data_IF_583901586477
#
_entry.id   IF_583901586477
#
_cell.length_a   1.000
_cell.length_b   1.000
_cell.length_c   1.000
_cell.angle_alpha   90.00
_cell.angle_beta   90.00
_cell.angle_gamma   90.00
#
_symmetry.space_group_name_H-M   'P 1'
#
loop_
_entity.id
_entity.type
_entity.pdbx_description
1 polymer ?
#
# COMPACT_ATOMS: atom_id res chain seq x y z
N UNK A 1 -15.95 12.68 -12.60
CA UNK A 1 -15.58 12.04 -13.50
C UNK A 1 -15.78 10.33 -13.53
N UNK A 2 -15.94 9.79 -14.29
CA UNK A 2 -16.63 8.16 -14.48
C UNK A 2 -15.52 7.22 -13.84
N UNK A 3 -15.66 6.07 -12.95
CA UNK A 3 -14.54 5.64 -12.28
C UNK A 3 -15.34 3.49 -12.02
N UNK A 4 -14.02 2.87 -13.00
CA UNK A 4 -14.50 1.18 -12.73
C UNK A 4 -14.29 1.17 -11.56
N UNK A 5 -14.71 0.33 -10.78
CA UNK A 5 -14.47 0.18 -9.01
C UNK A 5 -14.83 -2.00 -9.05
N UNK A 6 -13.69 -2.56 -8.89
CA UNK A 6 -14.03 -3.59 -9.01
C UNK A 6 -13.99 -4.10 -7.85
N UNK A 7 -14.52 -4.74 -6.97
CA UNK A 7 -14.84 -5.48 -5.56
C UNK A 7 -15.09 -6.75 -5.64
N UNK A 8 -15.13 -7.36 -4.39
CA UNK A 8 -16.42 -8.35 -3.85
C UNK A 8 -17.31 -7.75 -3.56
N UNK A 9 -18.43 -8.44 -3.03
CA UNK A 9 -19.87 -8.62 -2.83
C UNK A 9 -19.95 -7.81 -1.42
N UNK A 10 -19.20 -7.65 -0.47
CA UNK A 10 -18.73 -7.00 0.82
C UNK A 10 -19.63 -5.56 0.71
N UNK A 11 -20.60 -5.66 1.72
CA UNK A 11 -21.81 -4.37 1.94
C UNK A 11 -20.99 -3.30 2.72
N UNK A 12 -19.78 -3.51 2.81
CA UNK A 12 -18.95 -2.19 3.09
C UNK A 12 -18.93 -1.25 1.83
N UNK A 13 -18.65 -1.34 0.34
CA UNK A 13 -18.66 -1.27 -0.61
C UNK A 13 -19.45 -0.07 -1.29
N UNK A 14 -20.87 -0.34 -1.12
CA UNK A 14 -21.92 0.54 -1.67
C UNK A 14 -22.20 1.61 -0.51
N UNK A 15 -22.04 1.38 0.42
CA UNK A 15 -21.90 2.53 1.60
C UNK A 15 -20.90 3.22 1.31
N UNK A 16 -19.32 3.40 1.31
CA UNK A 16 -18.78 4.06 0.71
C UNK A 16 -18.64 4.99 -0.38
N UNK A 17 -19.06 4.17 -1.04
CA UNK A 17 -19.45 4.50 -2.83
C UNK A 17 -20.01 5.65 -2.79
N UNK A 18 -22.05 5.75 -1.90
CA UNK A 18 -22.39 6.37 -1.97
C UNK A 18 -21.67 7.80 -1.26
N UNK A 19 -20.89 7.80 -0.27
CA UNK A 19 -20.01 9.21 -0.10
C UNK A 19 -19.21 9.80 -0.54
N UNK A 20 -18.57 9.04 -1.92
CA UNK A 20 -17.79 10.21 -2.46
C UNK A 20 -18.90 10.39 -3.59
N UNK A 21 -19.55 11.94 -3.55
CA UNK A 21 -20.64 12.34 -4.32
C UNK A 21 -19.68 13.03 -5.58
N UNK A 22 -18.72 13.19 -5.58
CA UNK A 22 -17.95 13.37 -6.74
C UNK A 22 -17.31 13.59 -7.89
N UNK A 23 -17.85 11.72 -8.01
CA UNK A 23 -17.47 10.92 -8.66
C UNK A 23 -18.47 9.93 -9.19
N UNK A 24 -18.52 9.14 -10.62
CA UNK A 24 -19.74 8.40 -10.85
C UNK A 24 -18.82 6.85 -10.93
N UNK A 25 -19.13 5.94 -10.46
CA UNK A 25 -18.95 4.55 -10.28
C UNK A 25 -20.04 3.61 -11.02
N UNK A 26 -19.07 2.99 -11.81
CA UNK A 26 -19.47 1.47 -12.33
C UNK A 26 -18.67 0.95 -11.50
N UNK A 27 -19.77 0.04 -10.72
CA UNK A 27 -19.34 -0.69 -9.56
C UNK A 27 -19.15 -2.59 -10.39
N UNK A 28 -18.17 -2.95 -9.99
CA UNK A 28 -18.15 -4.63 -10.93
C UNK A 28 -18.07 -5.42 -9.78
N UNK A 29 -18.78 -6.10 -9.83
CA UNK A 29 -18.76 -7.29 -8.24
C UNK A 29 -18.21 -8.36 -8.87
N UNK A 30 -17.25 -9.23 -8.32
CA UNK A 30 -16.85 -10.54 -8.45
C UNK A 30 -17.66 -11.74 -7.33
N UNK A 31 -18.19 -12.85 -7.05
CA UNK A 31 -18.82 -12.88 -5.98
C UNK A 31 -17.01 -13.72 -5.54
N UNK A 32 -17.01 -14.08 -4.16
CA UNK A 32 -16.29 -14.73 -3.13
C UNK A 32 -16.27 -16.38 -3.67
N UNK A 33 -17.23 -16.58 -4.11
CA UNK A 33 -17.46 -18.40 -4.61
C UNK A 33 -16.64 -18.54 -5.69
N UNK A 34 -16.23 -17.35 -6.76
CA UNK A 34 -15.47 -17.54 -7.79
C UNK A 34 -13.97 -18.22 -7.46
N UNK A 35 -13.77 -18.88 -8.68
CA UNK A 35 -12.09 -19.74 -8.35
C UNK A 35 -11.01 -18.13 -8.34
N UNK A 36 -10.37 -18.09 -7.67
CA UNK A 36 -8.95 -17.43 -7.34
C UNK A 36 -7.80 -18.09 -8.47
N UNK A 37 -8.49 -17.82 -9.41
CA UNK A 37 -7.33 -17.79 -10.46
C UNK A 37 -6.25 -16.32 -11.42
N UNK A 38 -5.37 -16.54 -11.94
CA UNK A 38 -5.44 -15.05 -13.26
C UNK A 38 -6.19 -14.64 -13.52
N UNK A 39 -7.32 -15.15 -14.24
CA UNK A 39 -8.45 -14.94 -14.75
C UNK A 39 -9.36 -13.96 -13.93
N UNK A 40 -9.64 -14.46 -12.64
CA UNK A 40 -9.97 -13.35 -12.20
C UNK A 40 -10.35 -11.91 -11.76
N UNK A 41 -10.85 -10.78 -12.42
CA UNK A 41 -11.07 -9.29 -12.26
C UNK A 41 -10.20 -8.63 -10.84
N UNK A 42 -10.00 -9.91 -9.43
CA UNK A 42 -9.39 -9.54 -8.57
C UNK A 42 -8.38 -10.14 -8.43
N UNK A 43 -7.82 -10.57 -9.43
CA UNK A 43 -6.37 -11.57 -8.95
C UNK A 43 -5.63 -10.06 -8.66
N UNK A 44 -5.20 -8.99 -9.38
CA UNK A 44 -3.84 -8.40 -8.72
C UNK A 44 -4.23 -7.90 -7.35
N UNK A 45 -5.72 -7.69 -6.43
CA UNK A 45 -5.88 -7.49 -5.24
C UNK A 45 -5.41 -8.17 -4.52
N UNK A 46 -5.92 -9.56 -4.85
CA UNK A 46 -5.59 -10.83 -4.21
C UNK A 46 -4.12 -11.03 -4.20
N UNK A 47 -3.59 -11.11 -5.19
CA UNK A 47 -2.32 -11.36 -5.32
C UNK A 47 -1.29 -10.43 -4.21
N UNK A 48 -1.74 -9.36 -4.32
CA UNK A 48 -1.16 -8.27 -3.30
C UNK A 48 -1.07 -8.51 -1.91
N UNK A 49 -2.75 -8.97 -1.53
CA UNK A 49 -2.59 -9.02 -0.20
C UNK A 49 -1.82 -9.88 -0.04
N UNK A 50 -1.72 -11.19 -0.56
CA UNK A 50 -1.49 -12.69 -0.15
C UNK A 50 0.23 -12.32 0.00
N UNK A 51 0.56 -11.28 -1.19
CA UNK A 51 2.19 -11.09 -0.67
C UNK A 51 2.36 -10.35 0.20
N UNK A 52 1.73 -9.55 0.49
CA UNK A 52 1.92 -8.23 1.71
C UNK A 52 1.76 -9.15 3.05
N UNK A 53 0.87 -9.81 2.96
CA UNK A 53 0.49 -10.97 4.38
C UNK A 53 1.39 -12.19 4.60
N UNK A 54 2.35 -12.35 3.58
CA UNK A 54 3.66 -13.26 3.57
C UNK A 54 4.68 -12.63 3.55
N UNK A 55 4.97 -11.73 2.93
CA UNK A 55 6.47 -10.69 3.15
C UNK A 55 6.52 -9.75 4.85
N UNK A 56 4.96 -10.00 5.22
CA UNK A 56 5.33 -8.61 6.46
C UNK A 56 4.11 -9.32 7.57
N UNK A 57 4.78 -9.33 8.94
CA UNK A 57 4.11 -10.19 9.85
C UNK A 57 3.22 -9.27 10.33
N UNK A 58 3.17 -8.14 10.51
CA UNK A 58 2.30 -7.06 11.06
C UNK A 58 1.36 -6.75 10.50
N UNK A 59 1.34 -7.40 8.85
CA UNK A 59 -0.34 -7.49 7.87
C UNK A 59 -0.90 -9.13 8.41
N UNK A 60 0.00 -10.14 8.76
CA UNK A 60 -0.63 -11.54 8.77
C UNK A 60 -1.60 -11.66 10.42
N UNK A 61 -0.42 -10.87 12.00
CA UNK A 61 -0.63 -11.60 13.12
C UNK A 61 -1.52 -10.58 13.37
N UNK A 62 -2.37 -10.45 14.72
CA UNK A 62 -2.56 -9.55 15.38
C UNK A 62 -2.42 -9.66 16.57
N UNK A 63 -1.60 -10.43 16.88
CA UNK A 63 -0.89 -10.39 18.41
C UNK A 63 1.02 -10.05 18.30
N UNK A 64 1.62 -10.36 18.87
CA UNK A 64 3.46 -10.26 18.84
C UNK A 64 4.01 -8.82 17.73
N UNK A 65 3.28 -9.37 16.53
CA UNK A 65 4.04 -8.44 15.16
C UNK A 65 3.18 -7.14 15.24
N UNK A 66 2.19 -7.15 15.59
CA UNK A 66 1.25 -6.10 15.28
C UNK A 66 1.74 -4.37 15.12
N UNK A 67 0.98 -3.62 14.25
CA UNK A 67 1.75 -2.40 14.50
C UNK A 67 0.39 -1.21 15.34
N UNK A 68 1.15 -1.04 15.80
CA UNK A 68 0.54 -0.42 17.41
C UNK A 68 -0.05 0.71 16.46
N UNK A 69 0.05 1.41 15.96
CA UNK A 69 0.14 2.91 15.72
C UNK A 69 -0.44 2.49 13.55
N UNK A 70 -1.70 3.04 13.29
CA UNK A 70 -2.10 2.86 11.95
C UNK A 70 -1.24 3.24 11.10
N UNK A 71 -0.86 3.95 11.08
CA UNK A 71 0.29 4.68 9.51
C UNK A 71 1.67 3.75 10.22
N UNK A 72 1.66 3.09 11.11
CA UNK A 72 3.08 1.96 10.99
C UNK A 72 2.67 1.17 9.97
N UNK A 73 1.82 0.62 10.15
CA UNK A 73 1.03 -0.55 8.85
C UNK A 73 1.01 0.34 7.28
N UNK A 74 0.77 1.51 7.02
CA UNK A 74 0.90 2.60 5.95
C UNK A 74 2.83 2.91 5.47
N UNK A 75 3.12 2.67 6.43
CA UNK A 75 4.88 3.02 6.27
C UNK A 75 5.63 1.72 5.44
N UNK A 76 4.56 0.17 5.85
CA UNK A 76 5.27 -1.33 6.26
C UNK A 76 4.68 -1.43 4.52
N UNK A 77 3.88 -1.23 3.91
CA UNK A 77 2.97 -1.15 3.06
C UNK A 77 4.03 -0.11 1.94
N UNK A 78 4.61 1.04 1.85
CA UNK A 78 4.95 2.24 1.28
C UNK A 78 6.45 1.31 1.35
N UNK A 79 7.38 0.69 2.25
CA UNK A 79 8.40 -0.06 1.76
C UNK A 79 8.34 -0.89 0.73
N UNK A 80 7.02 -2.16 1.03
CA UNK A 80 6.75 -2.82 0.17
C UNK A 80 6.59 -2.74 -1.48
N UNK A 81 5.66 -1.65 -1.34
CA UNK A 81 5.67 -1.23 -3.02
C UNK A 81 6.85 -0.60 -3.41
N UNK A 82 7.96 -0.34 -2.76
CA UNK A 82 9.12 0.07 -3.41
C UNK A 82 9.80 -1.72 -3.96
N UNK A 83 10.03 -2.52 -2.49
CA UNK A 83 10.55 -3.46 -2.38
C UNK A 83 9.78 -4.69 -3.97
N UNK A 84 8.62 -4.44 -3.85
CA UNK A 84 7.89 -5.28 -4.73
C UNK A 84 7.80 -4.93 -6.36
N UNK A 85 7.62 -3.49 -6.71
CA UNK A 85 7.66 -3.02 -7.80
C UNK A 85 9.10 -2.80 -8.63
N UNK A 86 10.08 -2.52 -7.61
CA UNK A 86 11.30 -2.07 -8.57
C UNK A 86 12.59 -2.87 -7.55
N UNK A 87 12.67 -3.53 -7.00
CA UNK A 87 13.90 -4.51 -6.06
C UNK A 87 13.46 -5.60 -6.73
N UNK A 88 12.28 -6.80 -6.47
CA UNK A 88 12.00 -8.07 -6.41
C UNK A 88 11.56 -8.13 -7.77
N UNK A 89 12.41 -9.12 -8.54
CA UNK A 89 11.67 -9.92 -9.72
C UNK A 89 10.70 -10.69 -9.46
N UNK A 90 9.82 -10.59 -10.59
CA UNK A 90 8.42 -11.15 -10.67
C UNK A 90 8.35 -12.72 -10.54
N UNK A 91 9.05 -13.30 -10.69
CA UNK A 91 9.24 -14.72 -10.67
C UNK A 91 10.64 -15.13 -9.74
N UNK A 92 10.68 -16.13 -8.43
CA UNK A 92 11.71 -16.34 -7.95
C UNK A 92 12.65 -17.40 -8.92
N UNK A 93 11.92 -18.24 -9.15
CA UNK A 93 12.26 -19.88 -10.02
C UNK A 93 13.54 -18.99 -11.16
N UNK A 94 13.15 -18.10 -12.04
CA UNK A 94 13.19 -17.82 -13.14
C UNK A 94 12.82 -16.06 -13.36
N UNK A 95 14.55 -15.40 -13.16
CA UNK A 95 14.36 -14.31 -13.31
C UNK A 95 13.66 -13.80 -14.82
N UNK A 96 12.82 -12.92 -14.31
CA UNK A 96 11.53 -12.29 -15.45
C UNK A 96 11.93 -10.55 -15.93
N UNK A 97 12.60 -9.55 -14.74
CA UNK A 97 12.45 -8.34 -14.53
C UNK A 97 11.63 -8.18 -13.32
N UNK A 98 11.64 -7.29 -12.94
CA UNK A 98 10.86 -6.56 -11.68
C UNK A 98 9.76 -5.62 -12.30
N UNK A 99 8.37 -6.02 -11.86
CA UNK A 99 7.10 -5.15 -12.03
C UNK A 99 7.23 -3.94 -13.17
N UNK A 100 8.18 -2.93 -12.45
CA UNK A 100 8.33 -1.71 -13.13
C UNK A 100 9.03 -1.93 -14.56
N UNK A 101 9.81 -2.50 -14.79
CA UNK A 101 10.34 -3.17 -15.91
C UNK A 101 9.50 -3.69 -17.00
N UNK A 102 8.48 -4.89 -16.54
CA UNK A 102 7.84 -5.34 -17.34
C UNK A 102 6.58 -4.05 -17.77
N UNK A 103 6.24 -2.73 -17.17
CA UNK A 103 5.53 -1.93 -17.35
C UNK A 103 6.57 -0.63 -18.03
N UNK A 104 7.53 -0.77 -18.87
CA UNK A 104 8.45 -0.12 -19.22
C UNK A 104 8.63 1.06 -17.84
N UNK A 105 8.55 1.43 -16.57
CA UNK A 105 8.58 2.45 -15.89
C UNK A 105 10.13 2.39 -15.19
N UNK A 106 10.71 1.34 -15.08
CA UNK A 106 12.12 0.68 -14.97
C UNK A 106 12.61 -0.13 -15.69
N UNK A 107 14.09 0.28 -15.94
CA UNK A 107 14.94 -0.17 -17.11
C UNK A 107 15.75 -1.64 -16.31
N UNK A 108 15.53 -1.78 -15.01
CA UNK A 108 16.02 -2.81 -13.93
C UNK A 108 15.78 -3.37 -12.33
N UNK A 109 16.72 -3.90 -12.38
CA UNK A 109 16.34 -3.81 -10.53
C UNK A 109 17.10 -2.99 -9.89
N UNK A 110 16.41 -2.08 -8.97
CA UNK A 110 16.78 -1.34 -8.18
C UNK A 110 17.28 -2.14 -6.74
N UNK A 111 18.93 -1.64 -6.63
CA UNK A 111 19.69 -2.55 -5.59
C UNK A 111 18.97 -1.72 -3.94
N UNK A 112 19.33 -2.29 -2.91
CA UNK A 112 18.60 -1.67 -1.72
C UNK A 112 19.69 -0.25 -1.28
N UNK A 113 20.41 -0.50 -1.59
CA UNK A 113 21.63 0.31 -1.77
C UNK A 113 21.34 1.88 -2.51
N UNK A 114 20.41 1.45 -3.55
CA UNK A 114 20.13 2.46 -4.09
C UNK A 114 19.22 3.49 -3.87
N UNK A 115 18.10 2.72 -3.04
CA UNK A 115 16.89 3.20 -2.63
C UNK A 115 17.21 3.99 -1.85
N UNK A 116 18.00 3.72 -0.77
CA UNK A 116 18.64 4.47 0.63
C UNK A 116 19.89 5.42 -0.01
N UNK A 117 20.41 5.44 -1.16
CA UNK A 117 21.54 6.35 -1.13
C UNK A 117 21.45 7.80 -1.44
N UNK A 118 20.29 7.98 -1.43
CA UNK A 118 20.08 9.12 -1.26
C UNK A 118 19.20 9.64 -0.26
N UNK A 119 19.56 11.21 0.45
CA UNK A 119 18.23 11.26 1.60
C UNK A 119 17.23 11.95 1.01
N UNK A 120 15.84 11.61 0.58
CA UNK A 120 15.30 12.28 0.14
C UNK A 120 13.83 13.22 1.16
N UNK A 121 14.39 14.40 0.95
CA UNK A 121 14.01 15.50 1.93
C UNK A 121 11.81 15.37 1.29
N UNK A 122 11.02 15.26 2.72
CA UNK A 122 9.63 15.14 1.76
C UNK A 122 9.05 16.50 1.46
N UNK A 123 9.46 17.85 1.70
CA UNK A 123 9.43 19.06 1.33
C UNK A 123 9.83 19.32 -0.04
N UNK A 124 10.65 19.18 -0.45
CA UNK A 124 11.67 18.25 -1.63
C UNK A 124 10.64 17.67 -2.75
N UNK A 125 9.55 16.50 -2.29
CA UNK A 125 9.11 15.98 -2.84
C UNK A 125 7.51 16.27 -3.42
N UNK A 126 6.97 16.81 -4.82
CA UNK A 126 5.93 17.30 -4.91
C UNK A 126 4.88 15.74 -4.66
N UNK A 127 3.84 15.77 -3.78
CA UNK A 127 2.98 15.09 -3.55
C UNK A 127 2.91 14.84 -2.01
N UNK A 128 3.77 15.12 -0.74
CA UNK A 128 3.59 14.67 -0.06
C UNK A 128 3.53 15.99 0.84
N UNK A 129 2.13 16.17 0.61
CA UNK A 129 0.96 17.23 1.32
C UNK A 129 -0.29 16.45 2.06
N UNK A 130 -1.05 17.69 2.42
CA UNK A 130 -2.04 17.12 3.65
C UNK A 130 -2.56 15.50 3.84
N UNK A 131 -3.01 14.83 4.01
CA UNK A 131 -3.12 13.52 4.68
C UNK A 131 -1.58 12.70 4.32
N UNK A 132 -1.29 12.93 3.50
CA UNK A 132 -0.33 11.87 3.14
C UNK A 132 1.05 12.37 3.82
N UNK A 133 1.47 14.15 4.06
CA UNK A 133 2.06 14.24 5.19
C UNK A 133 2.51 13.87 6.64
N UNK A 134 0.70 14.33 6.49
CA UNK A 134 -0.20 13.82 8.19
C UNK A 134 0.47 12.02 8.60
N UNK A 135 0.52 11.14 7.38
CA UNK A 135 1.01 10.06 7.27
C UNK A 135 2.07 10.14 7.76
N UNK A 136 3.29 10.70 6.98
CA UNK A 136 4.64 10.97 6.48
C UNK A 136 5.36 11.23 8.17
N UNK A 137 4.54 12.35 8.86
CA UNK A 137 5.63 12.91 9.63
C UNK A 137 4.72 11.80 11.60
N UNK A 138 3.41 10.98 10.71
CA UNK A 138 3.24 10.48 11.67
C UNK A 138 2.49 11.30 12.71
N UNK A 139 1.74 11.97 12.43
CA UNK A 139 0.34 12.71 13.08
C UNK A 139 -0.61 12.32 13.14
N UNK A 140 -1.28 11.12 12.21
CA UNK A 140 -2.33 10.43 12.37
C UNK A 140 -2.47 9.68 13.08
N UNK A 141 -3.78 10.17 14.48
CA UNK A 141 -4.20 9.36 15.52
C UNK A 141 -4.54 7.72 15.33
N UNK A 142 -4.36 7.14 16.31
CA UNK A 142 -4.92 6.15 16.36
C UNK A 142 -5.83 5.83 17.20
N UNK A 143 -7.38 5.79 16.53
CA UNK A 143 -8.72 5.51 17.22
C UNK A 143 -8.40 5.23 18.67
N UNK A 144 -7.53 4.04 19.09
CA UNK A 144 -7.49 2.85 19.82
C UNK A 144 -6.86 3.18 20.77
N UNK A 145 -5.92 4.03 20.56
CA UNK A 145 -4.72 4.64 21.66
C UNK A 145 -5.20 6.09 22.23
N UNK A 146 -5.27 5.77 23.60
CA UNK A 146 -6.32 7.12 24.40
C UNK A 146 -5.53 8.22 24.58
N UNK A 147 -4.14 8.45 24.13
CA UNK A 147 -2.73 9.44 24.31
C UNK A 147 -2.12 9.17 23.20
N UNK A 148 -2.15 9.10 21.63
CA UNK A 148 -1.81 9.26 20.97
C UNK A 148 -0.57 10.65 20.38
N UNK A 149 0.54 10.71 21.26
CA UNK A 149 1.73 11.94 20.94
C UNK A 149 2.17 11.83 19.75
N UNK A 150 2.45 12.94 19.20
CA UNK A 150 3.10 12.97 17.92
C UNK A 150 4.31 13.20 18.25
N UNK A 151 5.78 12.72 17.77
CA UNK A 151 6.80 13.10 18.22
C UNK A 151 7.71 14.34 17.89
N UNK A 152 7.58 15.42 18.80
CA UNK A 152 7.98 16.75 18.95
C UNK A 152 9.33 16.53 18.59
N UNK A 153 10.29 16.14 17.61
CA UNK A 153 11.59 16.52 17.44
C UNK A 153 12.50 17.34 17.92
N UNK A 154 12.40 17.62 19.56
CA UNK A 154 13.03 18.98 20.29
C UNK A 154 14.56 18.78 20.50
N UNK A 155 14.87 17.71 20.31
CA UNK A 155 16.37 17.22 19.97
C UNK A 155 17.12 17.61 18.73
N UNK A 156 16.39 17.88 17.50
CA UNK A 156 17.08 18.01 16.45
C UNK A 156 16.71 19.63 16.09
N UNK A 157 17.98 19.98 16.95
CA UNK A 157 18.43 21.55 16.48
C UNK A 157 19.69 21.38 15.99
#
# INVERSE_FOLDING_TARGET
GCVVLRSDEHQAYPRAIRRLRDRTFIHEQTSSKVARTTKNPLFAVNLSDLLIRHSSANHKRETIAFSKRRQSALYRLAIWSVWRNYVKDRSVNRPRGTPAEAVGIGTRPISVREVLGRRCFPWRVQGVRGWLAACYFGRIGTRAIGRCVAHEARYAV
#
